data_IF_781144302803
#
_entry.id   IF_781144302803
#
_cell.length_a   1.000
_cell.length_b   1.000
_cell.length_c   1.000
_cell.angle_alpha   90.00
_cell.angle_beta   90.00
_cell.angle_gamma   90.00
#
_symmetry.space_group_name_H-M   'P 1'
#
loop_
_entity.id
_entity.type
_entity.pdbx_description
1 polymer ?
#
# COMPACT_ATOMS: atom_id res chain seq x y z
N UNK A 1 -4.34 70.34 -33.05
CA UNK A 1 -5.33 69.84 -32.10
C UNK A 1 -5.65 68.13 -32.63
N UNK A 2 -5.07 67.52 -32.39
CA UNK A 2 -3.53 67.06 -32.39
C UNK A 2 -3.33 65.38 -33.02
N UNK A 3 -3.04 65.22 -33.91
CA UNK A 3 -2.58 63.98 -34.50
C UNK A 3 -1.19 63.05 -33.69
N UNK A 4 -1.65 62.77 -32.73
CA UNK A 4 -0.64 61.60 -32.09
C UNK A 4 -0.34 60.62 -32.48
N UNK A 5 0.55 61.25 -33.60
CA UNK A 5 1.64 59.98 -34.20
C UNK A 5 2.01 59.15 -33.49
N UNK A 6 2.03 57.90 -33.32
CA UNK A 6 2.51 56.87 -32.56
C UNK A 6 4.24 56.50 -33.40
N UNK A 7 5.24 56.78 -32.85
CA UNK A 7 6.66 56.58 -32.93
C UNK A 7 6.46 55.06 -33.26
N UNK A 8 7.15 55.08 -34.77
CA UNK A 8 7.45 53.57 -35.10
C UNK A 8 8.96 52.53 -34.39
N UNK A 9 9.26 53.09 -33.38
CA UNK A 9 10.44 52.78 -32.46
C UNK A 9 10.25 51.97 -31.73
N UNK A 10 8.59 51.81 -30.59
CA UNK A 10 8.52 50.62 -29.77
C UNK A 10 7.99 50.36 -30.46
N UNK A 11 7.00 50.49 -31.17
CA UNK A 11 6.02 49.02 -32.07
C UNK A 11 7.32 47.97 -32.48
N UNK A 12 8.40 47.92 -32.67
CA UNK A 12 9.52 47.05 -32.88
C UNK A 12 10.22 46.55 -31.39
N UNK A 13 9.48 47.17 -30.13
CA UNK A 13 10.31 46.44 -29.02
C UNK A 13 9.78 45.35 -28.26
N UNK A 14 8.34 45.40 -28.20
CA UNK A 14 7.45 44.58 -27.93
C UNK A 14 7.30 42.93 -28.97
N UNK A 15 7.21 43.07 -30.01
CA UNK A 15 6.95 41.93 -31.16
C UNK A 15 8.46 41.38 -30.89
N UNK A 16 9.95 41.92 -30.75
CA UNK A 16 10.98 40.83 -30.53
C UNK A 16 10.88 40.20 -28.94
N UNK A 17 10.07 41.11 -28.19
CA UNK A 17 10.51 40.41 -26.37
C UNK A 17 9.18 39.65 -26.23
N UNK A 18 8.05 39.41 -27.45
CA UNK A 18 7.22 38.78 -27.26
C UNK A 18 7.62 37.10 -27.95
N UNK A 19 8.63 37.07 -28.71
CA UNK A 19 8.97 36.09 -29.34
C UNK A 19 10.13 35.10 -28.29
N UNK A 20 10.92 36.10 -28.04
CA UNK A 20 11.81 35.24 -26.87
C UNK A 20 10.77 34.63 -25.83
N UNK A 21 9.86 35.20 -25.36
CA UNK A 21 9.25 34.53 -24.17
C UNK A 21 8.59 33.65 -24.73
N UNK A 22 7.62 33.53 -25.47
CA UNK A 22 7.53 32.61 -26.84
C UNK A 22 8.07 31.24 -26.37
N UNK A 23 9.13 31.76 -27.18
CA UNK A 23 10.06 30.86 -27.76
C UNK A 23 11.32 29.77 -26.36
N UNK A 24 11.25 30.53 -25.10
CA UNK A 24 11.47 30.00 -23.83
C UNK A 24 10.67 29.04 -22.88
N UNK A 25 8.89 29.22 -23.09
CA UNK A 25 8.26 28.91 -23.06
C UNK A 25 7.90 27.13 -23.33
N UNK A 26 8.00 27.68 -24.90
CA UNK A 26 8.10 26.54 -25.87
C UNK A 26 8.99 25.31 -25.49
N UNK A 27 10.13 26.07 -25.42
CA UNK A 27 11.55 25.27 -25.18
C UNK A 27 11.31 24.51 -23.39
N UNK A 28 10.80 24.74 -22.74
CA UNK A 28 10.44 24.27 -21.34
C UNK A 28 9.42 23.38 -21.31
N UNK A 29 8.57 23.31 -22.48
CA UNK A 29 7.22 22.77 -22.62
C UNK A 29 8.00 20.91 -23.55
N UNK A 30 8.82 21.03 -24.45
CA UNK A 30 9.71 20.05 -25.03
C UNK A 30 10.15 18.92 -23.82
N UNK A 31 10.90 19.73 -22.72
CA UNK A 31 11.93 19.76 -22.01
C UNK A 31 11.66 18.13 -20.70
N UNK A 32 10.47 17.74 -20.80
CA UNK A 32 9.48 16.86 -19.72
C UNK A 32 9.10 15.63 -20.46
N UNK A 33 9.70 14.51 -21.31
CA UNK A 33 10.11 13.71 -21.11
C UNK A 33 9.93 12.95 -19.72
N UNK A 34 9.18 12.97 -19.14
CA UNK A 34 8.98 11.95 -18.43
C UNK A 34 9.37 10.42 -18.84
N UNK A 35 10.20 9.37 -19.06
CA UNK A 35 9.80 8.48 -18.78
C UNK A 35 9.54 7.86 -17.75
N UNK A 36 7.99 7.83 -17.77
CA UNK A 36 7.14 7.25 -16.61
C UNK A 36 7.56 5.66 -17.22
N UNK A 37 7.57 4.98 -16.33
CA UNK A 37 7.46 3.22 -16.50
C UNK A 37 5.94 3.00 -16.75
N UNK A 38 5.28 3.38 -18.42
CA UNK A 38 4.39 2.75 -18.82
C UNK A 38 4.34 0.91 -18.48
N UNK A 39 3.83 0.71 -17.52
CA UNK A 39 3.56 -0.96 -17.23
C UNK A 39 2.44 -0.69 -17.61
N UNK A 40 1.89 -1.16 -19.03
CA UNK A 40 0.82 -1.75 -19.28
C UNK A 40 0.93 -3.13 -19.12
N UNK A 41 0.49 -3.40 -18.17
CA UNK A 41 -0.12 -4.77 -18.39
C UNK A 41 -0.86 -5.24 -19.43
N UNK A 42 -0.22 -6.11 -20.67
CA UNK A 42 -0.90 -7.19 -21.12
C UNK A 42 -1.73 -7.70 -20.62
N UNK A 43 -2.77 -7.66 -19.99
CA UNK A 43 -3.70 -9.03 -19.19
C UNK A 43 -3.96 -9.69 -20.46
N UNK A 44 -3.22 -11.53 -20.88
CA UNK A 44 -3.52 -12.31 -21.76
C UNK A 44 -4.67 -12.52 -21.24
N UNK A 45 -5.78 -12.66 -21.15
CA UNK A 45 -7.15 -13.50 -20.85
C UNK A 45 -6.91 -14.33 -21.99
N UNK A 46 -5.71 -15.66 -21.03
CA UNK A 46 -5.77 -17.19 -21.38
C UNK A 46 -4.22 -17.37 -20.68
N UNK A 47 -4.29 -17.86 -19.35
CA UNK A 47 -3.70 -18.36 -18.56
C UNK A 47 -4.95 -18.98 -17.69
N UNK A 48 -6.44 -19.18 -17.56
CA UNK A 48 -6.75 -20.59 -17.16
C UNK A 48 -5.81 -21.98 -17.29
N UNK A 49 -5.20 -22.27 -16.15
CA UNK A 49 -4.54 -23.30 -15.73
C UNK A 49 -5.64 -23.84 -15.07
N UNK A 50 -6.76 -24.87 -16.23
CA UNK A 50 -8.09 -25.34 -15.48
C UNK A 50 -7.23 -26.61 -14.32
N UNK A 51 -6.66 -26.32 -13.32
CA UNK A 51 -6.49 -26.67 -12.47
C UNK A 51 -7.55 -26.93 -10.69
N UNK A 52 -8.54 -27.56 -11.12
CA UNK A 52 -9.53 -28.00 -10.51
C UNK A 52 -8.15 -28.76 -9.51
N UNK A 53 -9.03 -28.27 -8.00
CA UNK A 53 -8.35 -28.43 -6.79
C UNK A 53 -8.79 -27.65 -5.40
N UNK A 54 -9.98 -28.44 -5.35
CA UNK A 54 -10.50 -28.05 -3.64
C UNK A 54 -10.16 -28.41 -2.59
N UNK A 55 -9.07 -28.07 -1.77
CA UNK A 55 -8.82 -28.71 -0.23
C UNK A 55 -7.51 -28.96 -0.39
N UNK A 56 -7.10 -28.92 0.49
CA UNK A 56 -5.97 -29.61 1.44
C UNK A 56 -4.32 -29.03 1.28
N UNK A 57 -3.90 -29.17 2.20
CA UNK A 57 -2.42 -28.79 2.09
C UNK A 57 -1.54 -29.24 1.84
N UNK A 58 -0.37 -28.50 0.81
CA UNK A 58 1.09 -29.65 0.33
C UNK A 58 1.70 -28.65 -0.15
N UNK A 59 2.74 -27.95 0.69
CA UNK A 59 4.00 -27.38 -0.24
C UNK A 59 4.73 -27.66 -1.48
N UNK A 60 5.02 -27.21 -2.70
CA UNK A 60 5.58 -27.00 -3.47
C UNK A 60 6.42 -25.81 -3.50
N UNK A 61 7.70 -26.08 -3.80
CA UNK A 61 8.45 -24.89 -3.84
C UNK A 61 8.44 -23.98 -4.87
N UNK A 62 7.10 -23.64 -5.11
CA UNK A 62 7.33 -22.31 -5.93
C UNK A 62 7.26 -21.25 -5.47
N UNK A 63 8.12 -19.99 -5.36
CA UNK A 63 8.49 -18.66 -5.64
C UNK A 63 6.80 -18.07 -5.72
N UNK A 64 6.70 -17.09 -5.22
CA UNK A 64 4.93 -16.02 -4.89
C UNK A 64 5.16 -15.90 -7.03
N UNK A 65 4.01 -15.54 -7.60
CA UNK A 65 4.27 -14.86 -8.86
C UNK A 65 4.28 -13.18 -8.63
N UNK A 66 5.14 -12.82 -8.56
CA UNK A 66 5.11 -11.53 -8.69
C UNK A 66 3.61 -10.58 -9.20
N UNK A 67 3.15 -11.12 -10.46
CA UNK A 67 2.35 -10.73 -10.75
C UNK A 67 0.81 -10.85 -9.94
N UNK A 68 0.94 -11.65 -8.98
CA UNK A 68 -0.29 -12.33 -8.18
C UNK A 68 -0.54 -12.05 -7.05
N UNK A 69 -1.84 -10.80 -6.67
CA UNK A 69 -1.93 -10.59 -5.12
C UNK A 69 -2.30 -11.75 -4.49
N UNK A 70 -2.07 -12.30 -3.14
CA UNK A 70 -1.84 -13.24 -2.13
C UNK A 70 -2.84 -12.44 -1.12
N UNK A 71 -4.02 -12.54 -0.88
CA UNK A 71 -4.64 -11.87 -0.10
C UNK A 71 -4.52 -11.71 1.01
N UNK A 72 -4.65 -13.33 1.68
CA UNK A 72 -4.06 -13.71 3.04
C UNK A 72 -2.50 -12.68 3.20
N UNK A 73 -1.64 -12.33 2.63
CA UNK A 73 -0.80 -11.96 3.14
C UNK A 73 -0.77 -10.28 2.50
N UNK A 74 -1.13 -10.11 1.54
CA UNK A 74 -0.86 -8.85 1.09
C UNK A 74 -2.24 -7.76 0.56
N UNK A 75 -3.46 -8.01 1.27
CA UNK A 75 -4.63 -7.40 0.88
C UNK A 75 -5.27 -7.34 2.81
N UNK A 76 -5.46 -8.55 3.31
CA UNK A 76 -6.16 -8.18 4.56
C UNK A 76 -5.32 -7.72 5.82
N UNK A 77 -3.81 -8.07 5.82
CA UNK A 77 -3.23 -6.92 6.60
C UNK A 77 -3.58 -5.68 6.75
N UNK A 78 -3.71 -4.63 6.06
CA UNK A 78 -4.13 -3.66 5.86
C UNK A 78 -5.78 -3.05 5.94
N UNK A 79 -6.41 -4.36 5.10
CA UNK A 79 -7.39 -3.73 5.74
C UNK A 79 -8.05 -3.87 7.06
N UNK A 80 -7.41 -4.98 8.39
CA UNK A 80 -7.38 -5.38 9.48
C UNK A 80 -7.07 -3.64 10.22
N UNK A 81 -6.06 -3.87 9.64
CA UNK A 81 -5.03 -2.40 10.53
C UNK A 81 -5.55 -1.11 10.29
N UNK A 82 -6.49 -0.70 9.36
CA UNK A 82 -7.09 0.19 8.97
C UNK A 82 -8.76 0.43 9.01
N UNK A 83 -9.34 -0.39 8.68
CA UNK A 83 -10.61 -0.69 8.49
C UNK A 83 -11.38 -1.68 9.59
N UNK A 84 -10.63 -2.35 10.23
CA UNK A 84 -11.26 -3.60 10.98
C UNK A 84 -11.27 -3.05 12.31
N UNK A 85 -11.19 -2.12 12.66
CA UNK A 85 -11.12 -1.16 14.19
C UNK A 85 -12.43 -1.33 15.08
N UNK A 86 -13.01 -1.39 16.27
CA UNK A 86 -13.15 -1.43 17.63
C UNK A 86 -14.19 0.42 16.63
N UNK A 87 -15.64 0.52 16.47
CA UNK A 87 -16.37 1.74 16.16
C UNK A 87 -16.30 1.77 14.68
N UNK A 88 -15.64 0.89 13.77
CA UNK A 88 -15.56 0.77 12.50
C UNK A 88 -16.05 -0.47 11.77
N UNK A 89 -15.21 -1.08 10.89
CA UNK A 89 -15.28 -2.75 10.21
C UNK A 89 -14.97 -3.83 11.21
N UNK A 90 -14.56 -3.84 11.95
CA UNK A 90 -15.03 -5.01 12.81
C UNK A 90 -15.83 -5.94 13.28
N UNK A 91 -15.75 -7.19 13.19
CA UNK A 91 -16.86 -8.07 13.75
C UNK A 91 -17.91 -7.41 15.09
N UNK A 92 -17.39 -6.78 16.06
CA UNK A 92 -17.96 -6.46 17.28
C UNK A 92 -18.78 -5.05 17.29
N UNK A 93 -18.28 -4.06 16.64
CA UNK A 93 -18.87 -3.07 16.40
C UNK A 93 -19.23 -2.34 14.81
N UNK A 94 -19.28 -3.37 13.64
CA UNK A 94 -19.20 -3.20 12.54
C UNK A 94 -20.29 -1.73 12.29
N UNK A 95 -20.04 -0.55 11.77
CA UNK A 95 -20.47 -0.11 11.09
C UNK A 95 -21.13 -0.24 9.83
N UNK A 96 -22.53 -0.12 9.31
CA UNK A 96 -23.30 -0.65 8.66
C UNK A 96 -23.42 -1.88 8.02
N UNK A 97 -22.77 -2.58 9.17
CA UNK A 97 -22.80 -4.31 9.31
C UNK A 97 -22.03 -4.68 8.54
N UNK A 98 -20.84 -3.52 7.82
CA UNK A 98 -19.82 -4.08 7.14
C UNK A 98 -18.41 -4.12 8.01
N UNK A 99 -18.05 -5.68 7.96
CA UNK A 99 -16.58 -6.45 8.59
C UNK A 99 -15.94 -6.64 7.91
N UNK A 100 -14.59 -6.23 8.20
CA UNK A 100 -13.18 -6.54 6.61
C UNK A 100 -12.07 -7.34 7.90
N UNK A 101 -12.22 -8.26 8.91
CA UNK A 101 -11.54 -9.03 9.19
C UNK A 101 -10.81 -10.37 9.05
N UNK A 102 -11.89 -10.88 7.99
CA UNK A 102 -11.55 -12.19 7.43
C UNK A 102 -11.84 -12.62 5.61
N UNK A 103 -11.11 -13.12 5.01
CA UNK A 103 -11.75 -12.99 3.50
C UNK A 103 -13.58 -13.39 3.34
N UNK A 104 -13.74 -14.13 4.31
CA UNK A 104 -15.29 -14.57 4.20
C UNK A 104 -16.28 -13.18 4.18
N UNK A 105 -15.40 -12.23 5.58
CA UNK A 105 -16.22 -10.90 5.61
C UNK A 105 -16.12 -9.95 4.67
N UNK A 106 -15.30 -9.53 4.12
CA UNK A 106 -14.72 -9.29 3.42
C UNK A 106 -15.37 -9.18 1.96
N UNK A 107 -15.50 -10.15 1.57
CA UNK A 107 -16.13 -10.83 -0.22
C UNK A 107 -17.96 -10.64 0.61
N UNK A 108 -18.05 -10.80 1.57
CA UNK A 108 -19.93 -11.24 1.92
C UNK A 108 -20.26 -9.78 2.45
N UNK A 109 -19.77 -8.86 3.12
CA UNK A 109 -20.30 -7.70 3.82
C UNK A 109 -19.53 -6.20 3.10
N UNK A 110 -18.07 -6.18 2.19
CA UNK A 110 -17.46 -5.27 1.93
C UNK A 110 -17.75 -5.23 -0.01
N UNK A 111 -19.15 -6.08 -0.11
CA UNK A 111 -19.66 -6.29 -1.44
C UNK A 111 -18.46 -6.36 -2.69
N UNK A 112 -17.65 -7.04 -2.66
CA UNK A 112 -16.51 -7.24 -3.70
C UNK A 112 -17.33 -8.28 -5.03
N UNK A 113 -16.78 -7.42 -5.94
CA UNK A 113 -17.47 -8.35 -7.24
C UNK A 113 -15.94 -8.86 -7.77
N UNK A 114 -15.84 -10.04 -7.68
CA UNK A 114 -14.90 -10.69 -8.48
C UNK A 114 -14.80 -10.18 -9.88
N UNK A 115 -13.29 -9.73 -10.22
CA UNK A 115 -13.18 -9.55 -11.77
C UNK A 115 -14.13 -8.04 -12.33
N UNK A 116 -14.87 -7.39 -11.18
CA UNK A 116 -15.24 -6.25 -11.68
C UNK A 116 -15.26 -5.05 -10.51
N UNK A 117 -14.38 -4.45 -10.68
CA UNK A 117 -13.90 -3.21 -9.78
C UNK A 117 -14.88 -2.34 -9.83
N UNK A 118 -15.67 -2.04 -10.98
CA UNK A 118 -16.87 -1.06 -11.25
C UNK A 118 -18.08 -1.62 -10.23
N UNK A 119 -18.10 -2.92 -9.87
CA UNK A 119 -19.15 -2.86 -9.08
C UNK A 119 -18.52 -3.74 -7.69
N UNK A 120 -17.73 -3.33 -7.56
CA UNK A 120 -16.87 -3.41 -5.72
C UNK A 120 -16.94 -2.04 -4.99
N UNK A 121 -18.01 -2.16 -3.70
CA UNK A 121 -18.43 -1.40 -3.15
C UNK A 121 -16.98 -0.53 -2.61
N UNK A 122 -16.29 -1.46 -1.94
CA UNK A 122 -15.24 -1.69 -1.14
C UNK A 122 -14.08 -0.68 -1.43
N UNK A 123 -14.26 -1.04 -2.76
CA UNK A 123 -13.25 0.05 -3.69
C UNK A 123 -13.85 1.50 -3.69
N UNK A 124 -15.51 1.21 -4.30
CA UNK A 124 -15.58 2.83 -4.99
C UNK A 124 -15.54 3.52 -3.52
N UNK A 125 -15.59 3.59 -2.51
CA UNK A 125 -15.69 3.87 -1.12
C UNK A 125 -14.51 4.08 -0.78
N UNK A 126 -13.34 3.73 -0.95
CA UNK A 126 -11.82 4.45 -0.89
C UNK A 126 -10.93 4.89 -2.02
N UNK A 127 -11.89 4.56 -2.87
CA UNK A 127 -11.32 5.76 -4.01
C UNK A 127 -12.63 6.98 -4.48
N UNK A 128 -13.11 7.24 -3.13
CA UNK A 128 -14.15 8.55 -3.63
C UNK A 128 -13.45 9.61 -2.91
N UNK A 129 -13.86 10.89 -3.42
CA UNK A 129 -13.44 11.96 -3.08
C UNK A 129 -14.82 13.12 -2.39
N UNK A 130 -16.06 12.46 -2.25
CA UNK A 130 -16.41 13.19 -1.08
C UNK A 130 -16.08 13.17 0.89
N UNK A 131 -16.22 13.78 1.26
CA UNK A 131 -15.77 13.65 2.45
C UNK A 131 -16.89 12.95 3.15
N UNK A 132 -17.69 12.81 3.10
CA UNK A 132 -18.75 12.35 3.45
C UNK A 132 -19.06 11.10 3.08
N UNK A 133 -18.48 10.59 2.31
CA UNK A 133 -18.61 8.91 1.70
C UNK A 133 -16.81 8.50 1.96
N UNK A 134 -15.89 8.99 1.73
CA UNK A 134 -14.55 8.44 1.53
C UNK A 134 -14.44 7.25 2.86
N UNK A 135 -13.86 6.53 2.56
CA UNK A 135 -12.93 5.68 3.73
C UNK A 135 -11.48 4.91 3.78
N UNK A 136 -11.37 5.38 4.54
CA UNK A 136 -11.56 6.05 6.04
C UNK A 136 -11.96 6.86 6.10
N UNK A 137 -12.82 7.51 7.32
CA UNK A 137 -13.33 8.80 6.97
C UNK A 137 -12.58 9.91 7.28
N UNK A 138 -12.34 11.29 6.87
CA UNK A 138 -11.78 12.52 7.13
C UNK A 138 -11.47 12.20 9.13
N UNK A 139 -10.03 12.37 9.35
CA UNK A 139 -9.26 12.35 10.36
C UNK A 139 -8.79 11.23 10.50
N UNK A 140 -9.21 10.05 9.97
CA UNK A 140 -8.38 8.85 10.00
C UNK A 140 -7.35 8.70 9.25
N UNK A 141 -6.23 7.65 9.41
CA UNK A 141 -5.00 7.52 8.44
C UNK A 141 -5.84 6.77 7.53
N UNK A 142 -5.71 7.47 5.84
CA UNK A 142 -5.91 6.93 4.80
C UNK A 142 -4.97 6.24 4.36
N UNK A 143 -5.46 5.10 3.61
CA UNK A 143 -4.94 4.13 2.50
C UNK A 143 -3.71 5.06 1.74
N UNK A 144 -2.62 4.31 1.56
CA UNK A 144 -1.48 4.55 0.31
C UNK A 144 -2.05 4.22 -0.88
N UNK A 145 -1.56 4.96 -1.62
CA UNK A 145 -2.28 4.79 -3.32
C UNK A 145 -1.79 3.12 -3.64
N UNK A 146 -0.38 2.69 -3.17
CA UNK A 146 -0.23 1.52 -3.32
C UNK A 146 -0.75 0.26 -2.56
N UNK A 147 -1.82 0.62 -1.54
CA UNK A 147 -2.71 -0.06 -0.84
C UNK A 147 -3.71 -0.39 -2.04
N UNK A 148 -4.16 0.80 -2.12
CA UNK A 148 -6.01 0.92 -3.08
C UNK A 148 -5.21 0.38 -4.41
N UNK A 149 -4.39 0.61 -4.81
CA UNK A 149 -3.62 -0.41 -6.06
C UNK A 149 -3.94 -1.98 -6.04
N UNK A 150 -3.23 -2.46 -4.75
CA UNK A 150 -3.31 -3.23 -4.71
C UNK A 150 -4.88 -4.06 -4.06
N UNK A 151 -5.83 -3.81 -3.62
CA UNK A 151 -6.38 -3.92 -3.96
C UNK A 151 -7.25 -4.04 -5.03
N UNK A 152 -7.36 -3.03 -5.67
CA UNK A 152 -7.67 -2.40 -7.22
C UNK A 152 -7.52 -3.88 -8.13
N UNK A 153 -6.15 -4.24 -7.92
CA UNK A 153 -5.67 -5.41 -8.64
C UNK A 153 -5.67 -6.76 -8.22
N UNK A 154 -5.79 -7.12 -6.71
CA UNK A 154 -6.70 -8.69 -6.21
C UNK A 154 -8.34 -8.78 -6.93
N UNK A 155 -9.33 -7.54 -6.71
CA UNK A 155 -10.37 -7.57 -7.12
C UNK A 155 -10.43 -7.61 -8.80
N UNK A 156 -9.76 -7.59 -9.17
CA UNK A 156 -9.71 -7.75 -11.46
C UNK A 156 -8.94 -9.07 -11.62
N UNK A 157 -8.22 -9.64 -10.23
CA UNK A 157 -7.49 -10.74 -10.12
C UNK A 157 -8.57 -12.02 -9.84
N UNK A 158 -9.81 -11.73 -9.68
CA UNK A 158 -11.04 -12.71 -9.56
C UNK A 158 -11.15 -12.60 -7.68
N UNK A 159 -10.65 -11.74 -7.15
CA UNK A 159 -10.62 -11.68 -5.75
C UNK A 159 -10.51 -12.88 -4.88
N UNK A 160 -9.62 -13.50 -5.01
CA UNK A 160 -9.04 -15.26 -4.95
C UNK A 160 -8.43 -15.14 -3.28
N UNK A 161 -9.19 -16.02 -2.56
CA UNK A 161 -8.28 -16.18 -1.20
C UNK A 161 -6.75 -16.64 -1.66
N UNK A 162 -6.04 -16.25 -2.09
CA UNK A 162 -4.49 -16.63 -1.92
C UNK A 162 -3.83 -16.44 -0.91
N UNK A 163 -3.04 -17.64 -0.70
CA UNK A 163 -1.84 -17.64 0.45
C UNK A 163 -0.82 -17.94 -0.39
N UNK A 164 0.39 -17.17 -0.27
CA UNK A 164 1.57 -17.50 -0.85
C UNK A 164 2.77 -17.43 0.90
N UNK A 165 3.46 -18.51 0.29
CA UNK A 165 4.61 -18.35 1.95
C UNK A 165 5.67 -17.93 0.29
N UNK A 166 6.36 -16.77 0.94
CA UNK A 166 7.23 -16.17 0.41
C UNK A 166 8.67 -16.91 0.73
N UNK A 167 8.49 -17.72 2.10
CA UNK A 167 9.36 -18.72 2.37
C UNK A 167 9.80 -19.56 1.19
N UNK A 168 8.67 -19.89 0.45
CA UNK A 168 9.07 -21.25 -0.65
C UNK A 168 9.56 -20.84 -1.94
N UNK A 169 9.93 -19.22 -2.00
CA UNK A 169 10.82 -18.65 -3.12
C UNK A 169 12.18 -18.39 -2.14
N UNK A 170 12.87 -18.32 -2.71
CA UNK A 170 14.75 -17.68 -2.69
C UNK A 170 14.35 -16.14 -1.73
N UNK A 171 14.14 -16.18 -0.27
CA UNK A 171 13.94 -15.26 0.85
C UNK A 171 15.82 -14.39 0.64
N UNK A 172 15.69 -13.36 -0.16
CA UNK A 172 17.14 -12.67 0.77
C UNK A 172 16.66 -11.97 1.66
N UNK A 173 17.06 -12.63 2.51
CA UNK A 173 17.43 -11.60 3.60
C UNK A 173 18.59 -11.35 4.41
N UNK A 174 19.23 -11.62 3.34
CA UNK A 174 20.56 -11.42 3.92
C UNK A 174 21.55 -10.17 3.38
N UNK A 175 20.96 -9.39 2.83
CA UNK A 175 21.28 -7.55 2.12
C UNK A 175 20.14 -6.90 2.50
N UNK A 176 19.23 -6.77 3.40
CA UNK A 176 18.54 -5.96 3.96
C UNK A 176 18.73 -4.78 4.22
N UNK A 177 18.23 -3.84 3.64
CA UNK A 177 17.93 -2.28 3.70
C UNK A 177 16.97 -1.62 4.79
N UNK A 178 16.76 -0.95 5.05
CA UNK A 178 15.74 -0.22 5.57
C UNK A 178 14.87 0.28 4.89
N UNK A 179 14.65 1.17 4.05
CA UNK A 179 14.06 1.93 3.21
C UNK A 179 13.33 0.41 2.12
N UNK A 180 14.27 -0.04 1.68
CA UNK A 180 13.37 -1.38 0.27
C UNK A 180 13.08 -2.14 0.75
N UNK A 181 13.27 -2.57 2.17
CA UNK A 181 13.08 -3.80 2.66
C UNK A 181 11.71 -4.13 3.80
N UNK A 182 12.15 -3.37 5.23
CA UNK A 182 11.87 -2.88 6.59
C UNK A 182 10.39 -1.85 6.08
N UNK A 183 10.75 -0.72 5.59
CA UNK A 183 9.76 -0.71 5.78
C UNK A 183 8.54 -0.50 4.83
N UNK A 184 8.16 -0.86 3.68
CA UNK A 184 7.76 -1.30 3.28
C UNK A 184 6.56 -2.23 3.99
N UNK A 185 7.51 -3.60 4.64
CA UNK A 185 6.89 -4.34 5.43
C UNK A 185 5.39 -3.57 6.42
N UNK A 186 6.84 -2.62 7.27
CA UNK A 186 6.12 -2.08 8.70
C UNK A 186 4.83 -1.00 7.93
N UNK A 187 4.65 -0.30 6.70
CA UNK A 187 4.01 0.54 5.68
C UNK A 187 2.67 -0.15 5.99
N UNK A 188 2.41 -1.75 5.32
CA UNK A 188 2.18 -2.22 4.65
C UNK A 188 0.93 -3.30 5.96
N UNK A 189 1.43 -3.53 7.14
CA UNK A 189 0.90 -4.43 8.38
C UNK A 189 1.34 -4.06 9.75
N UNK A 190 1.65 -2.83 9.55
CA UNK A 190 1.92 -2.44 11.39
C UNK A 190 1.29 -0.66 11.57
N UNK A 191 2.10 -0.32 10.34
CA UNK A 191 1.46 1.48 10.75
C UNK A 191 -0.06 1.71 10.44
N UNK A 192 -0.99 1.19 9.77
CA UNK A 192 -2.21 1.84 9.94
C UNK A 192 -2.57 1.54 11.96
N UNK A 193 -2.82 0.99 12.48
CA UNK A 193 -2.59 1.17 13.98
C UNK A 193 -1.17 1.32 14.91
N UNK A 194 -0.05 1.51 14.43
CA UNK A 194 1.28 2.27 14.50
C UNK A 194 2.01 3.59 14.33
N UNK A 195 0.70 4.00 13.73
CA UNK A 195 1.08 5.77 12.78
C UNK A 195 1.72 6.41 14.47
N UNK A 196 0.98 6.83 15.25
CA UNK A 196 1.71 7.59 16.40
C UNK A 196 1.57 6.67 17.74
N UNK A 197 2.42 6.94 18.93
CA UNK A 197 2.17 6.14 19.99
C UNK A 197 1.58 6.68 20.87
N UNK A 198 0.18 6.24 21.06
CA UNK A 198 -0.95 6.11 21.81
C UNK A 198 -1.18 4.92 23.09
N UNK A 199 -1.96 4.99 23.90
CA UNK A 199 -2.49 4.42 24.77
C UNK A 199 -3.05 3.02 24.04
N UNK A 200 -3.59 2.92 23.04
CA UNK A 200 -4.28 2.04 22.23
C UNK A 200 -3.42 1.22 21.87
N UNK A 201 -2.22 1.69 21.35
CA UNK A 201 -1.02 0.67 20.63
C UNK A 201 0.06 0.33 21.54
N UNK A 202 -0.06 0.50 22.52
CA UNK A 202 1.27 0.13 23.58
C UNK A 202 2.37 1.42 23.43
N UNK A 203 1.87 2.34 23.21
CA UNK A 203 2.72 4.09 22.85
C UNK A 203 4.00 3.61 22.05
N UNK A 204 3.48 2.81 20.97
CA UNK A 204 4.53 2.51 20.10
C UNK A 204 4.33 3.23 18.75
N UNK A 205 4.50 4.16 18.11
CA UNK A 205 4.89 4.85 16.60
C UNK A 205 6.21 3.47 15.77
N UNK A 206 5.85 3.14 14.70
CA UNK A 206 6.48 2.70 13.89
C UNK A 206 6.84 3.19 12.33
N UNK A 207 6.10 4.84 12.45
CA UNK A 207 6.33 6.01 11.55
C UNK A 207 7.56 6.38 11.64
N UNK A 208 8.77 6.57 10.60
CA UNK A 208 9.99 7.02 11.02
C UNK A 208 11.18 6.42 11.28
N UNK A 209 12.20 6.56 10.79
CA UNK A 209 13.57 5.60 11.31
C UNK A 209 13.62 5.55 12.23
N UNK A 210 13.55 6.38 12.90
CA UNK A 210 13.96 7.04 14.77
C UNK A 210 12.95 6.32 15.40
N UNK A 211 11.91 6.07 15.35
CA UNK A 211 11.07 5.26 16.27
C UNK A 211 10.79 4.09 15.80
N UNK A 212 11.18 3.37 14.35
CA UNK A 212 11.62 2.40 14.31
C UNK A 212 12.73 1.67 15.02
N UNK A 213 13.90 2.20 14.91
CA UNK A 213 15.19 1.90 15.12
C UNK A 213 14.83 1.78 16.92
N UNK A 214 14.07 2.70 17.70
CA UNK A 214 14.09 2.72 18.95
C UNK A 214 13.36 1.25 19.84
N UNK A 215 11.81 0.99 19.25
CA UNK A 215 11.27 0.07 19.17
C UNK A 215 11.90 -1.12 18.98
N UNK A 216 12.77 -1.62 18.14
CA UNK A 216 13.93 -2.62 17.24
C UNK A 216 14.85 -2.35 19.15
N UNK A 217 15.32 -1.72 19.23
CA UNK A 217 16.38 -1.51 20.25
C UNK A 217 15.97 -2.14 21.65
N UNK A 218 14.77 -2.54 21.87
CA UNK A 218 14.21 -3.11 23.11
C UNK A 218 13.81 -3.91 22.95
N UNK A 219 14.18 -4.60 21.50
CA UNK A 219 13.68 -6.30 21.17
C UNK A 219 11.83 -6.01 20.98
N UNK A 220 11.24 -4.86 21.35
CA UNK A 220 9.64 -5.24 21.07
C UNK A 220 9.61 -5.59 19.53
N UNK A 221 10.12 -4.89 18.94
CA UNK A 221 9.53 -5.61 17.51
C UNK A 221 9.50 -7.09 17.11
N UNK A 222 11.17 -7.18 17.09
CA UNK A 222 11.32 -8.39 17.18
C UNK A 222 10.61 -9.55 17.94
N UNK A 223 10.28 -9.32 19.08
CA UNK A 223 9.47 -10.27 19.92
C UNK A 223 7.87 -10.12 19.94
N UNK A 224 6.93 -9.00 19.31
CA UNK A 224 5.95 -9.05 18.69
C UNK A 224 5.51 -10.00 17.55
N UNK A 225 6.52 -9.90 16.19
CA UNK A 225 6.00 -10.20 15.19
C UNK A 225 6.33 -11.36 15.11
N UNK A 226 7.15 -12.11 16.36
CA UNK A 226 7.30 -13.81 16.04
C UNK A 226 6.13 -14.26 17.10
N UNK A 227 6.16 -13.66 17.61
CA UNK A 227 5.06 -13.95 19.03
C UNK A 227 5.22 -14.97 19.95
N UNK A 228 6.47 -13.97 20.14
CA UNK A 228 7.42 -14.60 21.85
C UNK A 228 6.32 -14.45 22.98
N UNK A 229 5.80 -15.33 23.64
CA UNK A 229 4.91 -15.22 24.87
C UNK A 229 5.08 -14.02 26.11
N UNK A 230 6.85 -13.36 25.67
CA UNK A 230 7.14 -12.43 26.49
C UNK A 230 6.38 -10.96 26.08
N UNK A 231 5.77 -10.79 25.00
CA UNK A 231 5.27 -9.98 23.95
C UNK A 231 3.97 -9.71 23.64
N UNK A 232 3.23 -8.87 23.86
CA UNK A 232 1.82 -9.07 23.18
C UNK A 232 2.23 -8.96 21.22
N UNK A 233 1.15 -10.45 20.65
CA UNK A 233 1.44 -10.57 19.71
C UNK A 233 1.15 -10.00 18.66
N UNK A 234 1.76 -9.86 17.49
CA UNK A 234 1.24 -8.46 16.61
C UNK A 234 1.24 -9.28 14.89
N UNK A 235 0.70 -8.91 14.12
CA UNK A 235 -0.81 -7.98 14.37
C UNK A 235 -1.88 -8.46 15.44
N UNK A 236 -2.05 -7.83 16.09
CA UNK A 236 -3.25 -7.95 17.06
C UNK A 236 -4.65 -8.63 16.43
N UNK A 237 -4.78 -10.07 16.91
CA UNK A 237 -6.02 -10.64 16.15
C UNK A 237 -5.82 -11.03 14.26
N UNK A 238 -4.55 -10.69 14.06
CA UNK A 238 -4.11 -10.97 12.68
C UNK A 238 -3.31 -12.12 12.75
N UNK A 239 -2.87 -12.65 11.58
CA UNK A 239 -2.20 -13.65 10.87
C UNK A 239 -0.69 -13.03 11.25
N UNK A 240 0.13 -14.01 11.70
CA UNK A 240 1.83 -13.70 12.06
C UNK A 240 2.66 -13.89 10.75
N UNK A 241 3.01 -12.68 10.69
CA UNK A 241 4.04 -12.16 9.34
C UNK A 241 4.64 -13.51 9.41
N UNK A 242 5.19 -13.75 7.55
CA UNK A 242 5.65 -15.11 6.99
C UNK A 242 7.30 -15.10 7.48
N UNK A 243 7.77 -16.11 7.23
CA UNK A 243 8.96 -16.27 7.94
C UNK A 243 10.16 -15.51 7.46
N UNK A 244 10.08 -14.92 5.87
CA UNK A 244 11.16 -14.18 5.02
C UNK A 244 10.91 -12.83 5.77
N UNK A 245 9.53 -12.15 5.49
CA UNK A 245 9.21 -10.86 6.45
C UNK A 245 9.90 -11.23 7.90
N UNK A 246 9.83 -11.88 8.53
CA UNK A 246 10.23 -12.03 10.28
C UNK A 246 12.22 -11.63 9.75
N UNK A 247 12.66 -12.68 8.81
CA UNK A 247 13.57 -12.68 8.70
C UNK A 247 14.67 -11.62 8.14
N UNK A 248 13.69 -11.00 7.66
CA UNK A 248 14.25 -9.43 7.10
C UNK A 248 14.31 -8.66 8.25
N UNK A 249 13.57 -8.41 8.71
CA UNK A 249 13.18 -7.24 10.06
C UNK A 249 14.65 -8.27 11.05
N UNK A 250 14.39 -9.35 11.27
CA UNK A 250 15.62 -9.69 12.14
C UNK A 250 16.82 -9.44 11.55
N UNK A 251 17.39 -9.90 10.27
CA UNK A 251 18.83 -9.53 10.01
C UNK A 251 18.96 -8.21 10.26
N UNK A 252 18.46 -7.22 9.47
CA UNK A 252 18.20 -5.56 10.25
C UNK A 252 18.26 -5.29 10.87
N UNK A 253 17.73 -5.62 12.22
CA UNK A 253 18.04 -6.18 13.53
C UNK A 253 19.52 -6.32 14.20
N UNK A 254 19.93 -7.10 14.03
CA UNK A 254 21.11 -8.00 13.97
C UNK A 254 22.00 -7.18 13.43
N UNK A 255 21.73 -6.51 12.77
CA UNK A 255 22.98 -5.66 11.46
C UNK A 255 23.06 -4.10 12.28
N UNK A 256 22.05 -4.24 13.39
CA UNK A 256 22.69 -2.57 14.06
C UNK A 256 21.61 -1.70 13.25
N UNK A 257 20.33 -2.25 13.12
CA UNK A 257 19.15 -1.15 12.45
C UNK A 257 19.33 0.28 11.36
N UNK A 258 20.26 -0.55 10.60
CA UNK A 258 21.12 0.77 9.77
C UNK A 258 20.02 1.47 9.39
N UNK A 259 20.08 2.73 8.89
CA UNK A 259 19.42 3.41 7.87
C UNK A 259 20.03 3.63 6.25
N UNK A 260 19.67 2.52 5.57
CA UNK A 260 20.11 2.02 4.40
C UNK A 260 18.96 2.12 3.41
#
# INVERSE_FOLDING_TARGET
MDNNDLNPVEELKWEAKSLLIIGLVLLAILGFSVSGCKHDIPVPLNAIDDGNGGGGGGGSDQPCDPNTVYFQQQVLPFLVSSCAKSGCHNAATAEDGVILDSYANVMNTGEVTPFDLSDSEIWEVINESDPDKVMPPPGETQLTQAQINMLALWINQGAQNLICDDASGPCDSVSVSFAGDVVPILQNKCVGCHTTATSTNGFVSLSGFTNVELVAGTGQLVGAITHDPSYAAMPDGGPKLNACEIAKIKNWVSEGTLNN
#
